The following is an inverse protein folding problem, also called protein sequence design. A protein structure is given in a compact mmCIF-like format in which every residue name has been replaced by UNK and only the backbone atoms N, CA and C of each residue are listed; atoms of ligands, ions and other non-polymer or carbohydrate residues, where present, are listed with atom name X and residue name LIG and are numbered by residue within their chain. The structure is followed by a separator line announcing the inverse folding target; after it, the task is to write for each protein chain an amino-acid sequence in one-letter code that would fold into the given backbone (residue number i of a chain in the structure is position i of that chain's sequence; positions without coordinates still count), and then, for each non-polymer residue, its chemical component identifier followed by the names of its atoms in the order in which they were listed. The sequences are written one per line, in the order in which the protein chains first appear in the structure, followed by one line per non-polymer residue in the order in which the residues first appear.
data_IF_649669177033
#
_entry.id   IF_649669177033
#
_cell.length_a   1.000
_cell.length_b   1.000
_cell.length_c   1.000
_cell.angle_alpha   90.00
_cell.angle_beta   90.00
_cell.angle_gamma   90.00
#
_symmetry.space_group_name_H-M   'P 1'
#
loop_
_entity.id
_entity.type
_entity.pdbx_description
1 polymer ?
#
# COMPACT_ATOMS: atom_id res chain seq x y z
N UNK A 1 -22.32 -19.85 13.03
CA UNK A 1 -22.96 -18.88 13.13
C UNK A 1 -21.72 -17.69 13.32
N UNK A 2 -20.63 -18.04 13.82
CA UNK A 2 -19.65 -16.84 14.63
C UNK A 2 -18.63 -16.95 13.42
N UNK A 3 -18.37 -17.43 12.70
CA UNK A 3 -17.55 -17.56 11.31
C UNK A 3 -17.90 -16.74 10.22
N UNK A 4 -19.64 -16.77 10.20
CA UNK A 4 -20.10 -15.77 9.09
C UNK A 4 -20.09 -14.41 9.60
N UNK A 5 -20.33 -14.88 11.05
CA UNK A 5 -20.51 -13.13 11.45
C UNK A 5 -19.36 -12.37 11.44
N UNK A 6 -18.09 -12.95 11.47
CA UNK A 6 -16.62 -13.13 11.29
C UNK A 6 -16.38 -12.17 9.95
N UNK A 7 -16.66 -13.18 9.26
CA UNK A 7 -16.78 -12.85 7.52
C UNK A 7 -17.22 -11.60 7.58
N UNK A 8 -18.64 -11.00 7.61
CA UNK A 8 -18.99 -10.47 7.18
C UNK A 8 -18.92 -9.02 8.09
N UNK A 9 -18.04 -8.80 9.31
CA UNK A 9 -17.74 -8.18 9.80
C UNK A 9 -16.28 -7.86 9.28
N UNK A 10 -15.53 -8.46 8.91
CA UNK A 10 -14.05 -8.24 8.09
C UNK A 10 -14.91 -7.71 6.74
N UNK A 11 -15.61 -7.72 5.95
CA UNK A 11 -15.95 -7.11 4.50
C UNK A 11 -16.99 -5.74 4.99
N UNK A 12 -17.44 -5.57 5.68
CA UNK A 12 -17.96 -4.43 6.69
C UNK A 12 -16.83 -3.11 6.74
N UNK A 13 -15.67 -3.86 7.23
CA UNK A 13 -14.59 -2.86 7.90
C UNK A 13 -14.07 -2.72 6.51
N UNK A 14 -13.60 -3.83 5.73
CA UNK A 14 -13.06 -3.43 4.85
C UNK A 14 -13.35 -1.69 3.76
N UNK A 15 -15.05 -2.72 3.77
CA UNK A 15 -15.56 -1.63 3.21
C UNK A 15 -16.15 -0.38 3.15
N UNK A 16 -16.29 0.07 4.50
CA UNK A 16 -16.24 0.66 4.97
C UNK A 16 -14.73 1.92 4.70
N UNK A 17 -13.63 1.09 4.75
CA UNK A 17 -12.30 1.74 5.01
C UNK A 17 -11.94 2.21 3.15
N UNK A 18 -12.63 1.25 2.40
CA UNK A 18 -12.56 1.58 0.66
C UNK A 18 -13.52 2.95 0.32
N UNK A 19 -14.40 2.81 1.01
CA UNK A 19 -15.40 3.70 0.93
C UNK A 19 -14.81 5.38 1.60
N UNK A 20 -14.34 5.49 2.75
CA UNK A 20 -13.80 6.25 3.45
C UNK A 20 -12.38 6.89 2.98
N UNK A 21 -11.98 6.18 2.37
CA UNK A 21 -10.52 6.48 1.81
C UNK A 21 -10.58 6.89 0.45
N UNK A 22 -11.75 6.75 -0.44
CA UNK A 22 -11.61 7.24 -1.87
C UNK A 22 -12.66 8.85 -1.33
N UNK A 23 -13.57 8.53 -0.54
CA UNK A 23 -13.91 9.98 0.01
C UNK A 23 -12.74 11.31 0.18
N UNK A 24 -11.35 10.52 1.26
CA UNK A 24 -10.35 11.72 1.56
C UNK A 24 -9.34 11.84 0.20
N UNK A 25 -9.36 10.42 -0.65
CA UNK A 25 -8.27 10.90 -2.13
C UNK A 25 -9.55 11.84 -2.84
N UNK A 26 -10.25 11.48 -3.30
CA UNK A 26 -11.56 12.02 -4.22
C UNK A 26 -10.61 13.91 -3.86
N UNK A 27 -11.34 14.25 -2.03
CA UNK A 27 -11.33 15.64 -2.18
C UNK A 27 -9.94 15.99 -2.12
N UNK A 28 -8.36 15.09 -1.75
CA UNK A 28 -7.28 15.79 -1.61
C UNK A 28 -7.10 15.96 -3.09
N UNK A 29 -7.37 14.92 -4.13
CA UNK A 29 -7.19 15.54 -5.60
C UNK A 29 -7.69 16.42 -5.87
N UNK A 30 -8.73 16.77 -6.06
CA UNK A 30 -10.17 17.63 -6.03
C UNK A 30 -8.92 19.08 -5.32
N UNK A 31 -8.90 19.11 -4.49
CA UNK A 31 -7.72 20.36 -3.71
C UNK A 31 -6.92 20.72 -4.57
N UNK A 32 -6.08 19.71 -4.81
CA UNK A 32 -4.58 20.20 -5.15
C UNK A 32 -4.60 20.22 -6.56
N UNK A 33 -5.52 19.55 -7.50
CA UNK A 33 -6.23 20.55 -8.77
C UNK A 33 -6.72 21.59 -8.80
N UNK A 34 -7.53 22.09 -7.84
CA UNK A 34 -8.14 23.44 -7.55
C UNK A 34 -6.77 24.28 -7.72
N UNK A 35 -5.85 23.72 -6.08
CA UNK A 35 -5.09 24.80 -6.23
C UNK A 35 -3.65 25.46 -6.96
N UNK A 36 -3.55 24.03 -8.28
CA UNK A 36 -2.98 24.27 -9.32
C UNK A 36 -3.04 25.21 -10.55
N UNK A 37 -4.05 25.53 -10.48
CA UNK A 37 -5.50 25.77 -11.47
C UNK A 37 -5.82 27.16 -11.14
N UNK A 38 -5.59 27.57 -9.80
CA UNK A 38 -5.84 29.22 -9.88
C UNK A 38 -5.31 30.15 -10.69
N UNK A 39 -6.09 30.99 -11.06
CA UNK A 39 -5.81 31.93 -12.02
C UNK A 39 -4.86 33.07 -11.14
N UNK A 40 -3.77 33.51 -11.32
CA UNK A 40 -3.04 34.38 -10.28
C UNK A 40 -3.19 36.01 -11.28
N UNK A 41 -2.94 36.11 -12.78
CA UNK A 41 -3.24 37.56 -13.20
C UNK A 41 -4.56 37.89 -13.01
N UNK A 42 -3.70 39.24 -12.70
CA UNK A 42 -5.39 40.44 -13.02
C UNK A 42 -6.00 40.02 -12.00
N UNK A 43 -5.48 39.13 -10.57
CA UNK A 43 -6.64 39.26 -9.49
C UNK A 43 -6.44 40.34 -8.65
N UNK A 44 -7.39 40.69 -7.86
CA UNK A 44 -7.70 41.64 -6.76
C UNK A 44 -6.76 41.70 -5.52
N UNK A 45 -6.93 42.43 -5.21
CA UNK A 45 -6.12 42.54 -4.39
C UNK A 45 -6.38 41.78 -2.62
N UNK A 46 -5.78 41.35 -1.70
CA UNK A 46 -6.18 39.98 -1.17
C UNK A 46 -6.25 39.05 -1.55
N UNK A 47 -6.62 38.67 -2.41
CA UNK A 47 -7.15 37.54 -2.88
C UNK A 47 -5.68 36.59 -3.95
N UNK A 48 -5.50 35.48 -3.23
CA UNK A 48 -4.38 34.85 -4.41
C UNK A 48 -4.42 34.25 -5.44
N UNK A 49 -5.52 34.00 -5.90
CA UNK A 49 -6.05 33.81 -7.31
C UNK A 49 -7.41 33.12 -7.13
N UNK A 50 -8.35 32.90 -8.26
CA UNK A 50 -9.40 32.64 -8.74
C UNK A 50 -9.67 31.07 -9.91
N UNK A 51 -10.71 30.65 -10.21
CA UNK A 51 -11.13 29.96 -10.78
C UNK A 51 -12.82 29.65 -10.74
N UNK A 52 -12.72 29.63 -12.83
CA UNK A 52 -14.21 28.90 -12.71
C UNK A 52 -14.03 27.63 -13.30
N UNK A 53 -15.16 26.75 -12.66
CA UNK A 53 -15.14 25.75 -13.01
C UNK A 53 -16.88 25.19 -13.21
N UNK A 54 -17.16 24.37 -14.20
CA UNK A 54 -18.59 23.51 -14.33
C UNK A 54 -18.70 22.54 -13.63
N UNK A 55 -19.88 22.23 -13.16
CA UNK A 55 -20.21 20.57 -13.18
C UNK A 55 -21.82 20.52 -12.48
N UNK A 56 -22.00 19.74 -13.03
CA UNK A 56 -23.86 19.52 -12.82
C UNK A 56 -24.40 20.06 -13.22
N UNK A 57 -24.23 20.82 -13.76
CA UNK A 57 -25.25 22.06 -15.50
C UNK A 57 -25.18 23.26 -14.65
N UNK A 58 -24.03 23.44 -13.74
CA UNK A 58 -23.76 25.06 -12.75
C UNK A 58 -22.54 25.56 -13.24
N UNK A 59 -22.10 26.82 -13.35
CA UNK A 59 -20.88 27.49 -13.36
C UNK A 59 -20.68 27.80 -11.47
N UNK A 60 -19.34 27.50 -11.65
CA UNK A 60 -19.03 27.98 -10.12
C UNK A 60 -17.88 28.98 -10.06
N UNK A 61 -18.18 29.80 -9.34
CA UNK A 61 -16.63 31.12 -9.24
C UNK A 61 -15.91 30.94 -8.19
N UNK A 62 -14.69 30.45 -7.78
CA UNK A 62 -14.37 30.39 -6.52
C UNK A 62 -13.01 31.40 -6.39
N UNK A 63 -12.91 31.76 -5.18
CA UNK A 63 -11.60 32.93 -5.07
C UNK A 63 -10.94 32.30 -3.88
N UNK A 64 -9.95 31.88 -3.98
CA UNK A 64 -8.89 31.86 -2.87
C UNK A 64 -7.86 33.19 -1.77
N UNK A 65 -8.70 33.56 -0.76
CA UNK A 65 -8.15 34.07 -0.30
C UNK A 65 -6.04 34.27 0.30
N UNK A 66 -5.89 34.94 -0.07
CA UNK A 66 -3.58 34.84 0.19
C UNK A 66 -3.62 34.26 2.28
N UNK A 67 -4.40 34.85 2.79
CA UNK A 67 -4.22 34.95 4.28
C UNK A 67 -5.78 34.68 4.73
N UNK A 68 -6.61 35.59 4.40
CA UNK A 68 -7.87 35.78 5.43
C UNK A 68 -8.90 36.54 4.10
N UNK A 69 -10.45 36.31 4.39
CA UNK A 69 -11.30 36.73 4.24
C UNK A 69 -11.35 38.34 4.74
N UNK A 70 -12.48 39.46 4.39
CA UNK A 70 -12.13 40.65 5.16
C UNK A 70 -13.66 40.40 6.01
N UNK A 71 -14.72 39.44 5.97
CA UNK A 71 -15.35 38.83 7.17
C UNK A 71 -15.63 37.21 7.21
N UNK A 72 -15.62 36.62 7.84
CA UNK A 72 -15.80 35.03 8.57
C UNK A 72 -17.45 34.74 7.60
N UNK A 73 -17.51 33.86 7.23
CA UNK A 73 -19.26 33.00 6.94
C UNK A 73 -19.66 32.27 8.06
N UNK A 74 -20.37 32.58 8.33
CA UNK A 74 -21.35 31.64 9.22
C UNK A 74 -20.87 30.24 8.98
N UNK A 75 -20.67 29.41 8.70
CA UNK A 75 -20.70 28.00 8.23
C UNK A 75 -19.11 28.27 7.10
N UNK A 76 -18.46 27.21 7.75
CA UNK A 76 -17.53 27.15 7.50
C UNK A 76 -16.55 25.02 7.36
N UNK A 77 -17.09 24.55 6.05
CA UNK A 77 -16.50 23.48 5.82
C UNK A 77 -15.36 22.67 5.61
N UNK A 78 -15.28 21.77 7.20
CA UNK A 78 -13.65 21.12 7.61
C UNK A 78 -14.05 19.87 7.30
N UNK A 79 -12.46 19.95 6.02
CA UNK A 79 -12.11 18.19 5.37
C UNK A 79 -11.37 17.44 6.32
N UNK A 80 -11.88 16.88 7.51
CA UNK A 80 -11.27 16.07 8.21
C UNK A 80 -11.68 14.95 8.82
N UNK A 81 -12.95 14.58 8.61
CA UNK A 81 -13.43 13.54 8.81
C UNK A 81 -13.06 12.27 8.08
N UNK A 82 -13.25 12.76 6.64
CA UNK A 82 -12.69 11.61 5.65
C UNK A 82 -11.40 10.69 5.93
N UNK A 83 -10.06 11.80 6.37
CA UNK A 83 -8.81 11.52 6.56
C UNK A 83 -9.07 10.51 7.82
N UNK A 84 -9.65 11.18 9.24
CA UNK A 84 -9.85 10.13 10.20
C UNK A 84 -10.60 9.28 10.21
N UNK A 85 -11.68 8.98 9.57
CA UNK A 85 -12.20 7.53 9.45
C UNK A 85 -11.77 6.73 8.64
N UNK A 86 -10.88 6.79 7.50
CA UNK A 86 -9.85 6.32 7.15
C UNK A 86 -8.81 5.39 7.11
N UNK A 87 -8.06 6.57 8.42
CA UNK A 87 -7.49 5.62 9.09
C UNK A 87 -7.85 4.82 10.39
N UNK A 88 -9.00 5.47 11.19
CA UNK A 88 -9.76 4.78 12.38
C UNK A 88 -9.79 2.88 11.10
N UNK A 89 -10.76 3.15 10.25
CA UNK A 89 -10.84 2.14 9.96
C UNK A 89 -9.82 0.90 9.36
N UNK A 90 -8.46 1.88 8.75
CA UNK A 90 -7.44 0.81 8.43
C UNK A 90 -6.82 0.47 8.97
N UNK A 91 -6.49 1.24 10.59
CA UNK A 91 -6.07 0.80 11.74
C UNK A 91 -7.11 -0.70 12.13
N UNK A 92 -8.25 -0.74 12.14
CA UNK A 92 -9.19 -1.22 12.36
C UNK A 92 -8.75 -2.58 11.97
N UNK A 93 -8.81 -2.55 10.20
CA UNK A 93 -7.99 -3.93 9.05
C UNK A 93 -6.53 -4.02 9.79
N UNK A 94 -6.20 -3.50 10.21
CA UNK A 94 -4.64 -3.87 10.35
C UNK A 94 -4.73 -4.35 12.04
N UNK A 95 -5.05 -3.97 13.03
CA UNK A 95 -6.08 -5.14 13.92
C UNK A 95 -6.11 -6.12 13.56
N UNK A 96 -7.21 -6.16 12.81
CA UNK A 96 -7.90 -7.75 12.89
C UNK A 96 -7.25 -8.54 11.43
N UNK A 97 -6.90 -8.00 11.25
CA UNK A 97 -5.95 -8.67 9.94
C UNK A 97 -4.21 -9.20 10.30
N UNK A 98 -3.84 -8.44 10.85
CA UNK A 98 -2.46 -8.57 10.88
C UNK A 98 -2.34 -8.98 12.64
N UNK A 99 -2.48 -7.83 13.06
CA UNK A 99 -2.30 -8.10 14.91
C UNK A 99 -3.03 -9.19 15.75
N UNK A 100 -4.54 -9.83 15.45
CA UNK A 100 -4.56 -10.61 15.96
C UNK A 100 -4.13 -11.98 15.25
N UNK A 101 -3.76 -12.16 14.24
CA UNK A 101 -3.47 -13.31 13.11
C UNK A 101 -1.79 -13.05 13.29
N UNK A 102 -1.25 -12.64 14.39
CA UNK A 102 -0.09 -12.27 13.78
C UNK A 102 0.95 -13.87 13.38
N UNK A 103 0.79 -14.72 13.80
CA UNK A 103 1.77 -15.87 13.46
C UNK A 103 1.52 -16.12 12.21
N UNK A 104 0.33 -16.72 11.36
CA UNK A 104 0.22 -16.58 9.83
C UNK A 104 0.63 -14.93 8.88
N UNK A 105 0.39 -14.11 9.23
CA UNK A 105 0.06 -13.28 8.88
C UNK A 105 1.57 -12.14 8.68
N UNK A 106 1.92 -11.72 9.95
CA UNK A 106 3.35 -11.51 10.02
C UNK A 106 4.51 -11.70 10.64
N UNK A 107 4.38 -13.02 10.51
CA UNK A 107 5.80 -13.77 11.41
C UNK A 107 6.26 -14.79 9.93
N UNK A 108 7.53 -15.04 9.48
CA UNK A 108 8.15 -16.03 8.90
C UNK A 108 9.06 -16.40 9.23
N UNK A 109 9.97 -17.51 9.96
CA UNK A 109 10.47 -17.99 10.81
C UNK A 109 11.54 -18.20 9.79
N UNK A 110 11.85 -18.30 8.42
CA UNK A 110 12.90 -18.53 7.50
C UNK A 110 13.22 -16.83 7.31
N UNK A 111 12.30 -15.90 7.65
CA UNK A 111 13.45 -14.28 7.80
C UNK A 111 13.80 -14.09 8.82
N UNK A 112 12.43 -14.02 10.22
CA UNK A 112 12.84 -14.21 11.31
C UNK A 112 12.18 -14.42 12.20
N UNK A 113 12.89 -15.39 13.10
CA UNK A 113 12.69 -16.14 14.83
C UNK A 113 11.61 -15.15 15.71
N UNK A 114 10.43 -14.56 15.11
CA UNK A 114 9.68 -13.47 16.44
C UNK A 114 8.64 -14.10 16.50
N UNK A 115 8.11 -13.69 18.00
CA UNK A 115 7.13 -14.48 18.70
C UNK A 115 6.32 -13.41 18.19
N UNK A 116 4.67 -13.85 17.95
CA UNK A 116 3.45 -13.25 17.67
C UNK A 116 3.49 -11.52 18.22
N UNK A 117 3.12 -11.42 19.75
CA UNK A 117 3.60 -10.13 20.54
C UNK A 117 5.10 -9.14 20.03
N UNK A 118 5.98 -9.88 19.46
CA UNK A 118 6.96 -9.16 19.21
C UNK A 118 6.95 -8.50 17.51
N UNK A 119 6.01 -9.30 17.13
CA UNK A 119 5.70 -8.83 15.71
C UNK A 119 4.76 -7.92 15.30
N UNK A 120 3.86 -7.72 16.44
CA UNK A 120 2.75 -6.74 16.43
C UNK A 120 3.30 -5.53 17.33
N UNK A 121 4.29 -5.32 18.91
CA UNK A 121 5.05 -4.64 19.02
C UNK A 121 5.66 -3.50 18.05
N UNK A 122 6.61 -4.20 17.13
CA UNK A 122 7.24 -3.65 15.45
C UNK A 122 6.53 -3.38 15.12
N UNK A 123 5.59 -3.46 14.57
CA UNK A 123 4.51 -3.44 13.84
C UNK A 123 4.09 -1.63 14.35
N UNK A 124 3.81 -1.61 15.81
CA UNK A 124 2.98 -0.15 16.57
C UNK A 124 4.09 0.83 16.41
N UNK A 125 5.13 0.00 16.71
CA UNK A 125 6.66 0.67 17.23
C UNK A 125 7.14 1.57 16.08
N UNK A 126 6.63 0.79 14.51
CA UNK A 126 7.33 1.33 13.07
C UNK A 126 6.04 2.54 12.68
N UNK A 127 5.05 2.45 13.32
CA UNK A 127 3.73 3.34 12.79
C UNK A 127 4.21 5.07 13.41
N UNK A 128 4.43 4.49 14.87
CA UNK A 128 4.83 5.74 15.91
C UNK A 128 6.02 6.21 15.52
N UNK A 129 7.42 5.41 15.58
CA UNK A 129 8.85 5.89 14.42
C UNK A 129 8.56 6.68 13.31
N UNK A 130 7.42 6.11 12.23
CA UNK A 130 7.69 6.69 11.81
C UNK A 130 6.99 8.14 11.59
N UNK A 131 6.16 8.51 12.19
CA UNK A 131 5.30 9.94 12.30
C UNK A 131 6.32 10.38 12.85
N UNK A 132 7.29 10.39 13.98
CA UNK A 132 8.30 11.29 14.83
C UNK A 132 9.23 11.57 13.85
N UNK A 133 9.69 10.49 13.33
CA UNK A 133 11.30 11.15 12.13
C UNK A 133 10.87 11.74 11.16
N UNK A 134 9.20 11.25 10.67
CA UNK A 134 8.88 12.65 9.68
C UNK A 134 8.48 13.68 9.76
N UNK A 135 7.82 14.03 11.42
CA UNK A 135 7.40 15.54 11.47
C UNK A 135 8.62 16.15 12.08
N UNK A 136 9.61 15.59 12.55
CA UNK A 136 10.82 16.38 12.61
C UNK A 136 11.71 16.49 11.91
N UNK A 137 11.72 15.71 10.67
CA UNK A 137 12.18 16.04 9.10
C UNK A 137 11.43 17.07 8.78
N UNK A 138 10.34 17.46 8.61
CA UNK A 138 9.44 18.68 7.71
C UNK A 138 9.77 19.93 8.72
N UNK A 139 9.67 20.00 10.23
CA UNK A 139 10.26 20.40 10.68
C UNK A 139 11.73 21.46 10.34
N UNK A 140 12.21 20.49 10.05
CA UNK A 140 14.13 21.07 10.16
C UNK A 140 14.27 21.47 8.77
N UNK A 141 13.78 20.55 8.21
CA UNK A 141 13.80 20.80 6.42
C UNK A 141 12.88 21.70 5.76
N UNK A 142 11.84 21.93 6.13
CA UNK A 142 10.81 22.32 5.68
C UNK A 142 10.71 23.41 4.99
N UNK A 143 11.57 24.29 4.95
CA UNK A 143 12.08 25.20 3.66
C UNK A 143 12.79 24.64 2.46
N UNK A 144 13.75 23.37 2.67
CA UNK A 144 14.50 22.76 1.22
C UNK A 144 13.41 21.67 0.79
N UNK A 145 12.43 21.66 0.50
CA UNK A 145 11.34 20.63 -0.39
C UNK A 145 12.00 19.34 -1.47
N UNK A 146 13.00 19.69 -2.35
CA UNK A 146 13.85 18.60 -2.62
C UNK A 146 14.77 17.82 -2.00
N UNK A 147 15.34 18.41 -0.67
CA UNK A 147 16.15 17.61 0.32
C UNK A 147 15.15 16.96 0.61
N UNK A 148 14.29 17.45 1.73
CA UNK A 148 13.26 16.57 1.94
C UNK A 148 12.59 15.57 1.73
N UNK A 149 11.80 16.05 0.21
CA UNK A 149 11.51 14.41 -0.74
C UNK A 149 12.46 13.75 -0.97
N UNK A 150 13.49 13.75 -1.07
CA UNK A 150 14.87 12.85 -1.22
C UNK A 150 15.16 12.03 -0.25
N UNK A 151 15.31 12.43 1.19
CA UNK A 151 15.07 11.85 2.30
C UNK A 151 13.89 11.56 2.90
N UNK A 152 12.58 11.79 2.82
CA UNK A 152 11.57 10.70 2.70
C UNK A 152 11.26 9.87 1.81
N UNK A 153 11.84 9.87 0.63
CA UNK A 153 12.04 8.82 -0.20
C UNK A 153 13.11 7.70 0.27
N UNK A 154 14.15 7.98 0.25
CA UNK A 154 15.38 6.86 1.22
C UNK A 154 14.70 6.73 2.71
N UNK A 155 13.83 6.97 3.41
CA UNK A 155 13.49 6.60 4.37
C UNK A 155 12.30 5.62 4.07
N UNK A 156 11.58 5.86 3.20
CA UNK A 156 10.63 4.60 2.73
C UNK A 156 11.36 3.28 2.32
N UNK A 157 12.22 3.39 1.57
CA UNK A 157 12.84 2.84 1.12
C UNK A 157 13.98 2.22 2.16
N UNK A 158 14.31 2.35 3.22
CA UNK A 158 15.00 1.91 4.05
C UNK A 158 13.89 1.12 5.40
N UNK A 159 12.74 1.77 5.43
CA UNK A 159 11.62 1.44 5.95
C UNK A 159 11.43 0.27 5.26
N UNK A 160 10.95 -0.18 3.93
CA UNK A 160 10.43 -1.12 3.25
C UNK A 160 12.00 -2.23 3.55
N UNK A 161 12.51 -2.28 3.05
CA UNK A 161 13.88 -3.25 3.78
C UNK A 161 13.97 -3.77 5.00
N UNK A 162 13.87 -3.11 5.46
CA UNK A 162 14.26 -3.08 6.85
C UNK A 162 13.48 -3.77 7.76
N UNK A 163 11.36 -3.61 7.22
CA UNK A 163 10.64 -4.33 7.68
C UNK A 163 10.39 -5.97 6.60
N UNK A 164 10.98 -5.51 5.61
CA UNK A 164 10.88 -6.82 4.72
C UNK A 164 12.57 -7.97 4.99
N UNK A 165 13.10 -7.90 6.43
CA UNK A 165 14.10 -8.74 6.90
C UNK A 165 13.42 -9.17 8.62
N UNK A 166 12.07 -8.69 8.68
CA UNK A 166 11.58 -8.82 10.12
C UNK A 166 10.44 -9.69 9.92
N UNK A 167 9.32 -9.18 8.74
CA UNK A 167 8.19 -9.52 8.57
C UNK A 167 8.24 -10.73 7.53
N UNK A 168 7.19 -11.45 7.22
CA UNK A 168 6.50 -11.49 5.78
C UNK A 168 6.42 -10.82 5.03
N UNK A 169 6.98 -10.83 3.52
CA UNK A 169 6.80 -9.52 3.10
C UNK A 169 5.32 -8.94 2.49
N UNK A 170 4.25 -9.97 2.78
CA UNK A 170 3.38 -9.57 2.85
C UNK A 170 2.79 -8.54 3.77
N UNK A 171 3.20 -8.83 5.08
CA UNK A 171 3.06 -8.02 6.21
C UNK A 171 4.02 -6.87 5.80
N UNK A 172 5.45 -7.00 5.36
CA UNK A 172 6.10 -5.62 5.47
C UNK A 172 5.49 -4.69 4.54
N UNK A 173 4.98 -4.56 3.48
CA UNK A 173 4.49 -4.30 2.51
C UNK A 173 3.31 -3.07 3.12
N UNK A 174 2.40 -3.90 3.94
CA UNK A 174 0.98 -3.04 4.65
C UNK A 174 1.48 -2.73 5.69
N UNK A 175 2.39 -2.57 6.42
CA UNK A 175 3.32 -1.84 7.65
C UNK A 175 3.78 -0.56 6.98
N UNK A 176 4.60 -0.41 5.92
CA UNK A 176 5.25 0.48 4.70
C UNK A 176 3.90 1.70 4.77
N UNK A 177 2.24 0.56 4.03
CA UNK A 177 1.49 1.23 3.69
C UNK A 177 0.73 2.36 4.77
N UNK A 178 0.64 1.65 5.89
CA UNK A 178 -0.05 2.15 7.16
C UNK A 178 0.96 3.12 7.64
N UNK A 179 2.71 3.53 7.78
CA UNK A 179 3.42 4.04 8.01
C UNK A 179 3.29 5.21 7.31
N UNK A 180 2.82 5.17 5.91
CA UNK A 180 2.41 6.19 5.11
C UNK A 180 1.52 6.81 5.65
N UNK A 181 0.33 5.89 5.93
CA UNK A 181 -1.02 6.70 5.85
C UNK A 181 -1.14 7.16 7.04
N UNK A 182 -0.37 6.24 8.29
CA UNK A 182 -0.62 7.22 9.88
C UNK A 182 0.57 8.53 9.36
N UNK A 183 1.40 8.58 8.70
CA UNK A 183 1.39 10.21 8.91
C UNK A 183 0.97 11.07 7.83
N UNK A 184 0.12 10.75 6.90
CA UNK A 184 -1.14 11.02 6.44
C UNK A 184 -2.36 11.55 6.61
N UNK A 185 -2.40 10.80 7.86
CA UNK A 185 -3.49 11.75 8.91
C UNK A 185 -2.98 12.34 10.00
N UNK A 186 -1.93 12.45 10.68
CA UNK A 186 -1.33 12.84 11.40
C UNK A 186 -1.06 14.13 10.86
N UNK A 187 -0.66 14.46 9.45
CA UNK A 187 -0.52 15.89 8.98
C UNK A 187 -1.64 16.35 9.23
N UNK A 188 -2.98 15.66 8.99
CA UNK A 188 -4.33 16.26 8.79
C UNK A 188 -4.62 16.67 9.92
N UNK A 189 -4.26 15.74 11.59
CA UNK A 189 -4.64 16.00 12.97
C UNK A 189 -3.59 17.17 13.24
N UNK A 190 -2.47 17.16 13.08
CA UNK A 190 -1.36 17.51 14.01
C UNK A 190 -0.81 18.78 13.11
N UNK A 191 -1.05 19.29 12.06
CA UNK A 191 -0.27 20.42 11.55
C UNK A 191 -1.85 20.72 10.54
N UNK A 192 -2.20 20.35 10.13
CA UNK A 192 -3.35 21.10 8.91
C UNK A 192 -4.27 21.77 9.81
N UNK A 193 -5.44 20.80 10.49
CA UNK A 193 -6.84 21.51 11.10
C UNK A 193 -6.51 22.38 12.10
N UNK A 194 -5.08 21.97 12.96
CA UNK A 194 -4.57 22.88 14.15
C UNK A 194 -4.13 24.58 13.61
N UNK A 195 -3.19 24.06 12.31
CA UNK A 195 -3.07 25.62 11.22
C UNK A 195 -4.35 26.17 10.73
N UNK A 196 -5.32 25.06 10.05
CA UNK A 196 -6.80 26.39 9.72
C UNK A 196 -7.05 27.10 10.90
N UNK A 197 -7.61 25.97 11.98
CA UNK A 197 -7.98 26.57 13.09
C UNK A 197 -7.34 27.96 13.75
N UNK A 198 -6.06 27.83 13.92
CA UNK A 198 -5.76 29.19 14.20
C UNK A 198 -5.76 30.96 13.26
N UNK A 199 -5.42 30.10 12.06
CA UNK A 199 -6.36 31.18 11.26
C UNK A 199 -7.65 31.59 11.42
N UNK A 200 -8.41 30.92 11.96
CA UNK A 200 -9.97 31.32 12.09
C UNK A 200 -10.15 32.16 12.97
N UNK A 201 -9.55 31.33 14.54
CA UNK A 201 -9.40 32.09 15.60
C UNK A 201 -8.86 33.55 15.72
N UNK A 202 -7.41 33.58 14.92
CA UNK A 202 -6.76 34.65 14.89
C UNK A 202 -7.69 35.71 14.07
N UNK A 203 -8.66 35.65 12.95
CA UNK A 203 -9.68 36.33 12.12
C UNK A 203 -10.80 36.90 13.13
N UNK A 204 -11.17 36.11 14.19
CA UNK A 204 -12.50 36.09 15.16
C UNK A 204 -11.98 37.42 16.23
N UNK A 205 -10.99 37.20 16.83
CA UNK A 205 -10.21 37.89 17.44
C UNK A 205 -9.68 39.23 16.80
N UNK A 206 -9.45 39.53 15.50
CA UNK A 206 -8.88 40.80 14.79
C UNK A 206 -7.67 41.10 14.64
N UNK A 207 -7.18 39.67 15.17
CA UNK A 207 -5.40 39.82 14.85
C UNK A 207 -5.40 39.75 13.32
N UNK A 208 -3.77 39.92 12.56
CA UNK A 208 -3.60 39.55 11.12
C UNK A 208 -2.78 38.15 11.42
N UNK A 209 -4.09 37.10 10.57
CA UNK A 209 -3.37 35.49 10.45
C UNK A 209 -1.96 35.74 9.82
N UNK A 210 -1.30 34.71 10.97
CA UNK A 210 0.36 34.57 10.26
C UNK A 210 0.13 33.16 9.23
N UNK A 211 1.01 34.12 7.84
CA UNK A 211 1.22 32.81 6.72
C UNK A 211 1.78 31.66 7.08
N UNK A 212 2.71 31.10 8.28
CA UNK A 212 3.40 30.18 8.69
C UNK A 212 2.46 29.13 8.35
N UNK A 213 1.17 28.94 8.80
CA UNK A 213 -0.03 28.34 9.09
C UNK A 213 -0.31 27.52 7.97
N UNK A 214 -0.74 29.21 7.37
CA UNK A 214 -0.91 28.06 5.65
C UNK A 214 0.27 27.36 5.12
N UNK A 215 1.47 28.31 4.75
CA UNK A 215 2.67 27.21 4.23
C UNK A 215 2.82 26.01 5.05
N UNK A 216 2.62 25.84 6.29
CA UNK A 216 3.07 24.55 7.01
C UNK A 216 1.46 23.30 6.73
N UNK A 217 0.57 24.16 6.45
CA UNK A 217 -1.26 22.95 5.88
C UNK A 217 -0.47 22.69 4.48
N UNK A 218 -0.41 23.76 3.52
CA UNK A 218 0.06 23.54 2.36
C UNK A 218 1.75 22.19 1.79
N UNK A 219 2.32 22.79 2.65
CA UNK A 219 3.54 21.79 2.63
C UNK A 219 3.12 20.05 2.94
N UNK A 220 2.43 19.93 3.91
CA UNK A 220 1.94 18.91 4.45
C UNK A 220 0.73 18.19 3.48
N UNK A 221 -0.28 18.94 2.95
CA UNK A 221 -1.25 18.65 1.86
C UNK A 221 -0.33 18.01 0.76
N UNK A 222 0.27 18.47 0.28
CA UNK A 222 1.59 18.15 -1.25
C UNK A 222 2.13 16.97 -0.88
N UNK A 223 2.81 16.63 0.46
CA UNK A 223 3.48 15.50 0.71
C UNK A 223 2.23 14.43 0.99
N UNK A 224 0.78 14.35 0.99
CA UNK A 224 -0.17 13.42 1.13
C UNK A 224 -0.49 12.93 -0.35
N UNK A 225 -0.71 14.44 -0.68
CA UNK A 225 -1.02 14.03 -2.33
C UNK A 225 0.06 13.36 -3.27
N UNK A 226 1.39 13.95 -3.38
CA UNK A 226 2.36 12.56 -3.89
C UNK A 226 2.05 11.64 -3.39
N UNK A 227 2.31 11.13 -2.01
CA UNK A 227 2.26 9.63 -1.85
C UNK A 227 0.64 8.60 -1.78
N UNK A 228 -0.31 9.41 -2.24
CA UNK A 228 -1.26 8.84 -2.47
C UNK A 228 -1.40 7.71 -3.20
N UNK A 229 -0.89 7.68 -4.46
CA UNK A 229 -0.66 6.76 -6.03
C UNK A 229 0.12 5.36 -5.13
N UNK A 230 1.61 5.79 -4.18
CA UNK A 230 1.93 4.39 -3.36
C UNK A 230 1.55 3.74 -2.44
N UNK A 231 0.37 4.22 -1.94
CA UNK A 231 -0.82 3.62 -0.75
C UNK A 231 -1.67 2.79 -1.74
N UNK A 232 -1.98 3.86 -2.52
CA UNK A 232 -3.08 2.96 -3.21
C UNK A 232 -2.47 1.32 -4.24
N UNK A 233 -1.32 1.60 -4.39
CA UNK A 233 -0.75 0.27 -5.29
C UNK A 233 -0.01 -0.80 -3.79
N UNK A 234 0.42 -0.26 -2.66
CA UNK A 234 0.40 -0.44 -1.42
C UNK A 234 -1.15 -1.67 -1.08
N UNK A 235 -2.10 -0.74 -1.05
CA UNK A 235 -3.33 -1.78 -0.56
C UNK A 235 -4.04 -2.72 -1.66
N UNK A 236 -3.81 -2.52 -2.63
CA UNK A 236 -4.16 -3.97 -4.06
C UNK A 236 -2.89 -4.82 -4.34
N UNK A 237 -1.59 -4.39 -3.94
CA UNK A 237 -0.80 -5.64 -3.66
C UNK A 237 -1.14 -6.66 -3.36
N UNK A 238 -2.12 -7.35 -1.95
CA UNK A 238 -2.11 -7.81 -1.39
C UNK A 238 -3.01 -9.19 -2.34
N UNK A 239 -3.21 -8.75 -3.20
CA UNK A 239 -3.89 -9.56 -4.58
C UNK A 239 -2.84 -9.96 -5.50
N UNK A 240 -1.22 -9.37 -5.53
CA UNK A 240 -0.47 -9.70 -6.73
C UNK A 240 1.08 -10.00 -5.76
N UNK A 241 1.03 -11.82 -5.27
CA UNK A 241 2.04 -12.23 -4.64
C UNK A 241 2.90 -11.94 -4.97
N UNK A 242 3.62 -11.96 -6.30
CA UNK A 242 4.64 -11.50 -7.48
C UNK A 242 5.19 -10.73 -6.85
N UNK A 243 4.76 -9.41 -6.34
CA UNK A 243 5.24 -8.04 -6.00
C UNK A 243 5.54 -8.13 -4.67
N UNK A 244 5.00 -9.20 -3.38
CA UNK A 244 5.82 -9.31 -1.82
C UNK A 244 6.45 -10.50 -1.49
N UNK A 245 5.96 -11.65 -2.62
CA UNK A 245 6.89 -12.59 -2.44
C UNK A 245 7.96 -12.98 -2.87
N UNK A 246 8.53 -12.01 -3.79
CA UNK A 246 9.81 -12.15 -4.31
C UNK A 246 11.06 -11.39 -3.53
N UNK A 247 12.24 -12.28 -3.83
CA UNK A 247 12.97 -12.54 -3.06
C UNK A 247 13.92 -10.43 -2.62
N UNK A 248 13.45 -9.57 -3.95
CA UNK A 248 13.69 -8.07 -3.85
C UNK A 248 12.13 -7.41 -3.47
N UNK A 249 11.35 -8.11 -2.73
CA UNK A 249 9.95 -7.31 -2.49
C UNK A 249 10.12 -5.42 -2.33
N UNK A 250 11.07 -4.73 -1.18
CA UNK A 250 11.27 -3.90 -0.82
C UNK A 250 11.48 -3.20 -2.02
N UNK A 251 12.90 -3.47 -2.74
CA UNK A 251 12.81 -3.20 -4.24
C UNK A 251 11.78 -3.20 -5.49
N UNK A 252 10.70 -4.35 -5.32
CA UNK A 252 9.93 -3.59 -6.38
C UNK A 252 8.49 -2.61 -5.71
N UNK A 253 8.60 -2.69 -4.03
CA UNK A 253 8.12 -1.46 -3.32
C UNK A 253 8.58 -0.01 -4.05
N UNK A 254 9.42 0.04 -3.56
CA UNK A 254 10.30 1.52 -4.07
C UNK A 254 10.06 1.90 -5.61
N UNK A 255 10.56 0.96 -6.65
CA UNK A 255 10.43 0.95 -7.84
C UNK A 255 8.79 1.21 -8.68
N UNK A 256 7.98 0.66 -8.03
CA UNK A 256 6.69 1.10 -8.35
C UNK A 256 5.68 2.34 -7.46
N UNK A 257 6.38 2.58 -6.19
CA UNK A 257 6.00 3.72 -5.65
C UNK A 257 6.98 5.00 -6.04
N UNK A 258 7.70 5.04 -6.91
CA UNK A 258 8.58 5.73 -7.57
C UNK A 258 7.81 6.14 -8.72
N UNK A 259 7.57 4.69 -9.69
CA UNK A 259 6.46 5.58 -11.00
C UNK A 259 5.19 5.61 -10.30
N UNK A 260 4.50 5.70 -9.28
CA UNK A 260 3.08 6.01 -9.00
C UNK A 260 3.53 7.74 -8.54
N UNK A 261 4.19 7.90 -8.13
CA UNK A 261 4.96 9.66 -7.44
C UNK A 261 5.16 10.13 -8.62
N UNK A 262 5.83 9.55 -9.63
CA UNK A 262 6.39 10.05 -11.10
C UNK A 262 4.68 10.27 -11.87
N UNK A 263 3.89 9.38 -11.94
CA UNK A 263 2.50 9.36 -12.47
C UNK A 263 1.67 10.75 -12.05
N UNK A 264 1.87 10.37 -10.61
CA UNK A 264 1.15 11.39 -9.67
C UNK A 264 1.63 13.10 -10.20
N UNK A 265 2.75 13.38 -10.27
CA UNK A 265 3.54 14.37 -11.10
C UNK A 265 3.00 14.78 -12.06
N UNK A 266 3.17 14.15 -13.23
CA UNK A 266 2.20 14.37 -14.29
C UNK A 266 1.39 14.99 -14.31
N UNK A 267 0.09 14.66 -13.58
CA UNK A 267 -1.12 15.16 -13.05
C UNK A 267 -1.64 16.16 -12.60
N UNK A 268 -0.36 16.13 -11.73
CA UNK A 268 -0.14 17.75 -11.27
C UNK A 268 0.04 19.03 -11.67
N UNK A 269 1.35 18.71 -12.80
CA UNK A 269 1.80 19.70 -13.47
C UNK A 269 1.40 19.59 -14.90
N UNK A 270 0.53 18.47 -15.78
CA UNK A 270 0.42 18.43 -17.13
C UNK A 270 -0.37 20.27 -17.67
N UNK A 271 -1.04 20.69 -16.98
CA UNK A 271 -1.48 22.41 -17.12
C UNK A 271 -0.43 23.27 -17.35
N UNK A 272 0.84 23.16 -16.69
CA UNK A 272 2.00 24.02 -17.06
C UNK A 272 2.50 23.83 -18.24
N UNK A 273 2.88 25.06 -18.74
CA UNK A 273 3.51 25.24 -19.77
C UNK A 273 5.40 24.16 -19.70
N UNK A 274 5.96 23.95 -21.23
CA UNK A 274 7.16 23.08 -21.21
C UNK A 274 6.94 21.88 -21.81
N UNK A 275 7.90 21.44 -22.83
CA UNK A 275 7.30 19.70 -23.50
C UNK A 275 8.26 18.55 -22.32
N UNK A 276 9.03 18.89 -21.12
CA UNK A 276 9.32 17.94 -20.88
C UNK A 276 8.35 16.88 -20.39
N UNK A 277 7.08 17.62 -19.68
CA UNK A 277 6.46 16.43 -19.30
C UNK A 277 5.84 15.87 -19.57
N UNK A 278 5.71 15.65 -20.99
CA UNK A 278 4.75 15.06 -22.30
C UNK A 278 5.62 13.28 -22.34
N UNK A 279 6.53 13.08 -21.76
CA UNK A 279 7.45 12.18 -21.49
C UNK A 279 7.74 11.55 -19.89
N UNK A 280 6.60 12.05 -19.35
CA UNK A 280 6.83 11.33 -18.12
C UNK A 280 6.21 10.31 -17.50
N UNK A 281 4.68 10.20 -18.67
CA UNK A 281 3.94 9.12 -18.57
C UNK A 281 4.74 7.88 -19.31
N UNK A 282 5.23 8.03 -20.60
CA UNK A 282 5.76 7.01 -21.12
C UNK A 282 7.26 6.52 -20.67
N UNK A 283 7.56 7.20 -19.76
CA UNK A 283 9.00 6.78 -19.01
C UNK A 283 8.47 5.75 -17.99
N UNK A 284 7.28 6.54 -17.33
CA UNK A 284 7.40 5.88 -16.33
C UNK A 284 6.16 4.18 -16.52
N UNK A 285 5.41 4.18 -17.84
CA UNK A 285 5.20 3.08 -18.18
C UNK A 285 6.19 1.87 -18.59
N UNK A 286 7.60 2.64 -19.82
CA UNK A 286 8.87 1.71 -19.77
C UNK A 286 9.39 1.31 -18.36
N UNK A 287 9.65 2.18 -17.29
CA UNK A 287 9.46 1.87 -16.18
C UNK A 287 9.06 0.64 -15.35
N UNK A 288 8.16 0.76 -15.78
CA UNK A 288 7.00 -0.45 -15.02
C UNK A 288 6.95 -1.78 -15.69
N UNK A 289 7.36 -1.45 -17.40
CA UNK A 289 7.57 -2.50 -18.13
C UNK A 289 8.82 -3.27 -17.02
N UNK A 290 9.94 -2.22 -17.48
CA UNK A 290 11.31 -3.00 -17.30
C UNK A 290 11.57 -3.87 -15.80
N UNK A 291 10.73 -3.32 -14.87
CA UNK A 291 10.55 -4.14 -13.87
C UNK A 291 9.65 -5.21 -13.84
N UNK A 292 8.55 -5.11 -14.58
CA UNK A 292 8.16 -6.98 -15.18
C UNK A 292 9.18 -7.28 -15.91
N UNK A 293 9.22 -7.14 -16.77
CA UNK A 293 10.73 -7.62 -17.79
C UNK A 293 11.79 -8.39 -16.80
N UNK A 294 12.19 -7.63 -15.40
CA UNK A 294 13.49 -7.92 -14.65
C UNK A 294 12.35 -9.06 -13.32
N UNK A 295 11.39 -9.27 -13.22
CA UNK A 295 10.40 -10.15 -12.41
C UNK A 295 9.49 -11.26 -13.10
N UNK A 296 9.75 -11.31 -14.17
CA UNK A 296 9.35 -12.34 -15.27
C UNK A 296 10.83 -13.43 -14.81
N UNK A 297 10.30 -14.63 -14.86
CA UNK A 297 11.38 -16.09 -14.89
C UNK A 297 11.82 -15.91 -16.04
N UNK A 298 13.21 -16.08 -16.53
CA UNK A 298 13.57 -16.01 -18.21
C UNK A 298 12.63 -17.03 -18.83
N UNK A 299 12.52 -16.74 -19.83
CA UNK A 299 11.38 -17.29 -20.94
C UNK A 299 12.33 -18.73 -21.43
N UNK A 300 13.47 -18.63 -21.02
CA UNK A 300 14.74 -19.24 -21.89
C UNK A 300 14.00 -21.06 -20.99
N UNK A 301 13.63 -21.09 -19.84
CA UNK A 301 13.06 -22.32 -19.12
C UNK A 301 11.80 -22.89 -19.63
N UNK A 302 11.33 -22.20 -20.82
CA UNK A 302 10.22 -22.57 -21.27
C UNK A 302 10.29 -23.13 -22.74
N UNK A 303 11.49 -22.79 -23.37
CA UNK A 303 12.25 -23.42 -24.29
C UNK A 303 13.46 -24.23 -24.64
N UNK A 304 14.14 -23.92 -23.86
CA UNK A 304 14.70 -25.27 -23.66
C UNK A 304 14.70 -26.13 -22.76
N UNK A 305 13.93 -27.17 -23.78
CA UNK A 305 14.24 -28.29 -22.79
C UNK A 305 15.47 -28.61 -22.70
N UNK A 306 16.01 -28.10 -22.54
CA UNK A 306 17.88 -28.42 -22.52
C UNK A 306 18.22 -29.83 -21.48
N UNK A 307 17.64 -31.05 -22.24
CA UNK A 307 18.37 -32.13 -21.48
C UNK A 307 20.06 -32.30 -21.21
N UNK A 308 20.35 -32.09 -19.72
CA UNK A 308 21.39 -31.87 -19.74
C UNK A 308 21.05 -32.71 -18.52
N UNK A 309 21.63 -34.44 -19.01
CA UNK A 309 21.17 -35.73 -18.18
C UNK A 309 21.74 -35.34 -16.73
N UNK A 310 21.66 -34.81 -15.94
CA UNK A 310 21.34 -35.55 -14.35
C UNK A 310 20.03 -36.09 -14.00
N UNK A 311 19.99 -37.66 -13.92
CA UNK A 311 19.12 -38.26 -13.05
C UNK A 311 18.02 -37.84 -11.94
N UNK A 312 17.75 -37.27 -12.86
CA UNK A 312 16.37 -36.55 -11.82
C UNK A 312 15.39 -37.67 -11.32
N UNK A 313 16.09 -37.79 -10.18
CA UNK A 313 14.98 -39.16 -9.71
C UNK A 313 13.50 -39.05 -9.55
N UNK A 314 13.08 -39.99 -10.27
CA UNK A 314 11.44 -40.12 -10.61
C UNK A 314 10.65 -39.73 -9.15
N UNK A 315 10.11 -38.26 -9.29
CA UNK A 315 9.58 -38.16 -8.33
C UNK A 315 8.07 -38.54 -8.28
N UNK A 316 7.81 -39.35 -7.18
CA UNK A 316 6.75 -40.31 -7.15
C UNK A 316 5.47 -39.55 -6.63
N UNK A 317 4.34 -39.55 -6.98
CA UNK A 317 3.08 -39.68 -6.78
C UNK A 317 2.98 -39.20 -5.01
N UNK A 318 3.63 -40.97 -4.57
CA UNK A 318 3.59 -41.07 -3.01
C UNK A 318 4.57 -39.59 -2.15
N UNK A 319 5.53 -39.65 -2.98
CA UNK A 319 6.41 -38.44 -2.32
C UNK A 319 5.39 -37.25 -2.71
N UNK A 320 4.97 -37.16 -3.62
CA UNK A 320 4.38 -35.25 -3.81
C UNK A 320 2.97 -35.46 -2.64
N UNK A 321 2.72 -36.39 -2.40
CA UNK A 321 1.18 -36.49 -1.51
C UNK A 321 1.87 -36.34 -0.44
N UNK A 322 2.72 -36.93 0.44
CA UNK A 322 3.45 -36.94 1.04
C UNK A 322 3.55 -35.29 1.84
N UNK A 323 4.19 -34.76 0.78
CA UNK A 323 4.45 -33.31 0.95
C UNK A 323 2.94 -32.31 1.17
N UNK A 324 2.15 -32.51 0.46
CA UNK A 324 1.15 -31.85 0.60
C UNK A 324 0.08 -32.52 1.49
N UNK A 325 0.51 -33.71 2.25
CA UNK A 325 -0.38 -33.74 3.76
C UNK A 325 0.44 -32.92 4.58
N UNK A 326 1.69 -33.07 4.76
CA UNK A 326 2.33 -32.60 5.77
C UNK A 326 2.71 -31.47 5.75
N UNK A 327 2.23 -30.43 4.95
CA UNK A 327 2.50 -28.91 4.32
C UNK A 327 1.29 -28.12 3.53
N UNK A 328 -0.01 -28.61 3.52
CA UNK A 328 -0.81 -28.15 3.02
C UNK A 328 -2.43 -29.03 3.56
N UNK A 329 -2.23 -29.79 3.80
CA UNK A 329 -3.89 -30.49 4.40
C UNK A 329 -4.33 -30.12 5.45
N UNK A 330 -3.62 -29.27 6.38
CA UNK A 330 -3.77 -28.79 7.78
C UNK A 330 -4.68 -27.79 7.32
N UNK A 331 -4.70 -27.03 5.86
CA UNK A 331 -5.55 -25.74 6.21
C UNK A 331 -6.40 -26.08 4.79
N UNK A 332 -5.98 -26.95 3.64
CA UNK A 332 -6.40 -27.32 2.91
C UNK A 332 -7.24 -28.67 2.45
N UNK A 333 -8.24 -29.32 3.87
CA UNK A 333 -8.76 -30.20 3.94
C UNK A 333 -10.34 -30.02 4.25
N UNK A 334 -11.41 -31.10 3.69
CA UNK A 334 -12.83 -30.93 4.26
C UNK A 334 -12.99 -30.24 5.85
N UNK A 335 -12.03 -30.75 6.77
CA UNK A 335 -12.07 -30.22 7.99
C UNK A 335 -10.55 -29.82 8.33
N UNK A 336 -10.64 -28.86 8.01
CA UNK A 336 -9.33 -27.99 8.40
C UNK A 336 -9.22 -27.94 9.97
N UNK A 337 -7.48 -28.41 10.14
CA UNK A 337 -7.27 -28.24 11.40
C UNK A 337 -6.12 -27.13 12.00
N UNK A 338 -6.44 -26.51 11.11
CA UNK A 338 -5.60 -24.97 11.65
C UNK A 338 -6.49 -24.30 12.57
N UNK A 339 -6.25 -23.36 13.64
CA UNK A 339 -6.79 -22.92 14.46
C UNK A 339 -7.05 -21.31 13.01
N UNK A 340 -8.56 -20.85 13.19
CA UNK A 340 -8.58 -19.81 12.44
C UNK A 340 -9.42 -19.85 11.34
N UNK A 341 -9.46 -21.52 10.65
CA UNK A 341 -10.24 -22.10 9.18
C UNK A 341 -11.04 -22.69 9.99
N UNK A 342 -12.69 -22.22 9.42
CA UNK A 342 -13.83 -23.11 9.63
C UNK A 342 -13.96 -23.92 8.42
N UNK A 343 -13.29 -23.53 7.32
CA UNK A 343 -13.24 -24.42 6.04
C UNK A 343 -11.99 -23.88 4.81
N UNK A 344 -11.70 -24.99 4.26
CA UNK A 344 -10.51 -24.66 3.33
C UNK A 344 -11.37 -23.32 2.30
N UNK A 345 -9.45 -22.63 2.12
CA UNK A 345 -9.29 -21.48 2.06
C UNK A 345 -9.28 -21.85 0.42
N UNK A 346 -10.08 -20.54 0.03
CA UNK A 346 -11.05 -20.90 -1.59
C UNK A 346 -12.10 -21.97 -1.86
N UNK A 347 -12.42 -22.95 -0.79
CA UNK A 347 -13.08 -24.06 -0.94
C UNK A 347 -11.86 -25.09 -1.65
N UNK A 348 -10.76 -24.95 -1.47
CA UNK A 348 -9.41 -25.92 -2.29
C UNK A 348 -9.34 -27.08 -1.02
N UNK A 349 -9.46 -28.34 -1.51
CA UNK A 349 -9.39 -29.42 -1.00
C UNK A 349 -8.36 -29.98 -1.62
N UNK A 350 -7.15 -31.22 -0.34
CA UNK A 350 -5.87 -31.19 -1.35
C UNK A 350 -6.22 -32.82 -0.78
N UNK A 351 -6.64 -33.54 -0.14
CA UNK A 351 -6.10 -34.93 0.47
C UNK A 351 -6.39 -36.28 -0.66
N UNK A 352 -6.72 -35.70 -1.49
CA UNK A 352 -7.35 -36.81 -2.27
C UNK A 352 -6.76 -36.50 -3.67
N UNK A 353 -5.95 -37.61 -4.40
CA UNK A 353 -5.23 -37.48 -5.72
C UNK A 353 -6.02 -37.09 -6.78
N UNK A 354 -7.52 -37.04 -6.96
CA UNK A 354 -8.34 -36.14 -7.94
C UNK A 354 -7.75 -34.94 -7.54
N UNK A 355 -8.02 -34.83 -6.53
CA UNK A 355 -8.07 -32.96 -6.14
C UNK A 355 -6.60 -32.73 -6.22
N UNK A 356 -5.34 -33.11 -5.56
CA UNK A 356 -4.66 -32.59 -6.25
C UNK A 356 -4.08 -32.31 -7.76
N UNK A 357 -5.01 -33.45 -8.36
CA UNK A 357 -4.53 -33.15 -9.96
C UNK A 357 -5.36 -31.88 -10.71
N UNK A 358 -6.51 -32.03 -9.64
CA UNK A 358 -7.54 -30.88 -10.05
C UNK A 358 -6.57 -29.77 -9.91
N UNK A 359 -6.18 -29.68 -8.76
CA UNK A 359 -5.81 -27.95 -8.59
C UNK A 359 -3.90 -27.73 -8.96
N UNK A 360 -3.59 -28.88 -9.88
CA UNK A 360 -2.09 -28.65 -10.21
C UNK A 360 -1.41 -27.41 -10.37
N UNK A 361 -2.26 -26.19 -11.48
CA UNK A 361 -2.04 -24.99 -11.74
C UNK A 361 -2.25 -24.29 -10.27
N UNK A 362 -2.84 -24.53 -9.67
CA UNK A 362 -2.94 -23.45 -8.82
C UNK A 362 -2.11 -23.88 -7.62
N UNK A 363 -1.16 -24.92 -7.38
CA UNK A 363 -0.43 -25.52 -6.19
C UNK A 363 0.94 -24.72 -6.87
N UNK A 364 0.94 -24.97 -8.46
CA UNK A 364 2.62 -24.53 -8.85
C UNK A 364 2.23 -23.19 -8.57
N UNK A 365 1.45 -22.11 -8.60
CA UNK A 365 1.57 -20.82 -8.81
C UNK A 365 1.73 -20.27 -7.36
N UNK A 366 1.09 -20.98 -6.34
CA UNK A 366 1.08 -20.46 -4.87
C UNK A 366 1.94 -20.63 -4.07
N UNK A 367 2.50 -22.53 -4.37
CA UNK A 367 3.45 -22.96 -3.44
C UNK A 367 4.97 -22.66 -4.56
N UNK A 368 4.86 -23.39 -5.44
CA UNK A 368 6.41 -23.56 -6.61
C UNK A 368 6.48 -22.22 -7.08
N UNK A 369 5.79 -21.31 -7.66
CA UNK A 369 6.14 -19.97 -8.38
C UNK A 369 6.38 -19.17 -7.97
N UNK A 370 5.44 -18.84 -6.99
CA UNK A 370 5.48 -17.47 -6.24
C UNK A 370 5.98 -17.84 -4.65
N UNK A 371 5.93 -18.67 -4.16
CA UNK A 371 6.18 -19.31 -2.52
C UNK A 371 5.68 -18.57 -1.35
N UNK A 372 4.36 -18.17 -1.53
CA UNK A 372 3.47 -17.15 -1.14
C UNK A 372 2.86 -18.04 -0.22
N UNK A 373 2.54 -19.62 -0.56
CA UNK A 373 1.91 -20.32 0.44
C UNK A 373 2.67 -21.59 0.79
N UNK A 374 2.71 -22.09 2.23
CA UNK A 374 1.79 -21.73 2.69
C UNK A 374 2.04 -20.29 3.41
N UNK A 375 1.57 -19.25 4.09
CA UNK A 375 1.19 -18.10 4.79
C UNK A 375 2.04 -18.42 5.52
N UNK A 376 3.29 -17.29 5.51
CA UNK A 376 4.15 -17.08 6.49
C UNK A 376 5.38 -18.01 6.46
N UNK A 377 5.02 -19.15 5.60
CA UNK A 377 6.03 -20.55 5.65
C UNK A 377 5.56 -21.59 6.93
N UNK A 378 4.29 -21.27 7.53
CA UNK A 378 4.00 -21.35 8.91
C UNK A 378 4.31 -23.05 8.81
N UNK A 379 4.00 -24.15 8.18
CA UNK A 379 4.12 -25.37 7.54
C UNK A 379 5.81 -25.76 7.45
N UNK A 380 6.59 -24.81 7.65
CA UNK A 380 7.90 -25.11 7.01
C UNK A 380 7.89 -25.87 5.53
N UNK A 381 7.68 -25.77 4.66
CA UNK A 381 8.02 -26.34 3.45
C UNK A 381 9.32 -25.37 3.10
N UNK A 382 10.09 -26.46 2.35
CA UNK A 382 11.60 -26.16 2.08
C UNK A 382 11.91 -25.78 0.88
N UNK A 383 12.81 -25.51 0.31
CA UNK A 383 12.86 -25.78 -1.48
C UNK A 383 13.22 -26.86 -2.26
N UNK A 384 13.83 -27.79 -1.31
CA UNK A 384 13.60 -29.00 -2.08
C UNK A 384 12.39 -29.70 -2.30
N UNK A 385 11.66 -29.33 -1.39
CA UNK A 385 10.33 -29.94 -1.64
C UNK A 385 9.28 -29.03 -2.77
N UNK A 386 9.47 -27.80 -2.31
CA UNK A 386 8.73 -27.41 -3.85
C UNK A 386 9.60 -27.42 -5.05
N UNK A 387 10.75 -27.75 -5.50
CA UNK A 387 10.97 -27.94 -6.26
C UNK A 387 10.79 -29.66 -7.13
N UNK A 388 9.98 -30.45 -5.75
CA UNK A 388 9.84 -31.50 -5.82
C UNK A 388 8.25 -31.83 -6.84
N UNK A 389 7.60 -30.71 -6.02
CA UNK A 389 6.04 -30.46 -6.31
C UNK A 389 6.11 -29.88 -7.84
N UNK A 390 7.09 -28.82 -8.00
CA UNK A 390 7.19 -28.43 -9.83
C UNK A 390 7.74 -29.31 -10.31
N UNK A 391 8.85 -29.88 -10.37
CA UNK A 391 9.39 -31.55 -11.23
C UNK A 391 7.60 -32.24 -11.86
N UNK A 392 7.68 -32.63 -10.38
CA UNK A 392 6.26 -33.36 -10.69
C UNK A 392 5.17 -33.48 -11.65
N UNK A 393 4.81 -31.51 -10.84
CA UNK A 393 3.49 -30.77 -11.90
C UNK A 393 3.46 -30.94 -13.55
N UNK A 394 4.81 -30.48 -13.60
CA UNK A 394 5.79 -30.42 -15.11
C UNK A 394 5.30 -31.54 -15.76
N UNK A 395 5.67 -32.49 -15.28
CA UNK A 395 5.51 -33.91 -15.78
C UNK A 395 4.41 -33.85 -15.87
N UNK A 396 3.42 -33.94 -15.18
CA UNK A 396 2.14 -34.36 -15.41
C UNK A 396 1.07 -33.22 -15.66
N UNK A 397 1.16 -32.30 -17.20
CA UNK A 397 0.73 -31.42 -17.64
C UNK A 397 -0.72 -32.29 -18.36
N UNK A 398 -1.19 -33.14 -18.56
CA UNK A 398 -2.66 -33.45 -18.95
C UNK A 398 -3.75 -33.69 -17.83
#
# INVERSE_FOLDING_TARGET
MEAHLMEWANLLVRWIHLIVGIAWIGASFYFNWLENNLERTGKPAGIAGNLWAVHGGGFYFVEKYAVAPPQLPETLHWFKWEAYFTWISGFTLLIIVYYLNAQTMMVNPAVAALQPWQAVAIGIATLVAAWLVYDGLCRWLGERPRLLAALITVLIVLLAWGLSTVFSGRAAYIHVGAAIGTCMVANVFFVIIPSQKELVRAMEEGRSPDPRYGKNGLLRSRHNNYLTLPVLFIMISNHFPGTYAAAWNWAILAAVSIISVAVRHYFNIRHRPGAAKQFILPASALAFAAVVAVLSPPVRSMLTGDGTGGTVSEVSFEQVHTIIDERCTTCHAPEPSFSGYASPPAGIVLETAAQIRKHRADIKRVAVDSHYMPLGNITGITDEERAALGAWIERNKE
#
